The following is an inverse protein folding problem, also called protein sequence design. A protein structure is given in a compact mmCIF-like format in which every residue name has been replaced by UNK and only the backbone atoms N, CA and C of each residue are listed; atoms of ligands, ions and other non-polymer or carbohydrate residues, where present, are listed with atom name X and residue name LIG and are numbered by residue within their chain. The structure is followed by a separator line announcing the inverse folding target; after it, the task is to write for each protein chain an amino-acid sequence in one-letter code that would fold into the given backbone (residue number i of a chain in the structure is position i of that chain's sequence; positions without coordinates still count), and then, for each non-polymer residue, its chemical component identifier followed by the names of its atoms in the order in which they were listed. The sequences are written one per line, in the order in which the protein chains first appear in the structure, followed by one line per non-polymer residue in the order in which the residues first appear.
data_IF_792896348305
#
_entry.id   IF_792896348305
#
_cell.length_a   1.000
_cell.length_b   1.000
_cell.length_c   1.000
_cell.angle_alpha   90.00
_cell.angle_beta   90.00
_cell.angle_gamma   90.00
#
_symmetry.space_group_name_H-M   'P 1'
#
loop_
_entity.id
_entity.type
_entity.pdbx_description
1 polymer ?
#
# COMPACT_ATOMS: atom_id res chain seq x y z
N UNK A 1 -19.33 40.74 38.43
CA UNK A 1 -18.13 38.99 38.50
C UNK A 1 -19.64 37.93 39.24
N UNK A 2 -19.89 37.39 38.27
CA UNK A 2 -20.85 35.87 38.34
C UNK A 2 -20.60 35.34 37.10
N UNK A 3 -19.97 34.38 37.02
CA UNK A 3 -19.69 33.64 35.37
C UNK A 3 -21.07 32.68 34.89
N UNK A 4 -21.73 32.64 34.22
CA UNK A 4 -22.00 31.99 33.05
C UNK A 4 -21.91 30.66 32.61
N UNK A 5 -22.67 29.40 33.08
CA UNK A 5 -22.01 28.38 32.90
C UNK A 5 -22.85 27.78 31.51
N UNK A 6 -21.60 27.59 30.92
CA UNK A 6 -21.91 27.14 29.41
C UNK A 6 -21.23 25.95 29.27
N UNK A 7 -22.24 25.06 28.91
CA UNK A 7 -22.46 23.45 28.77
C UNK A 7 -21.02 22.92 27.38
N UNK A 8 -20.04 21.71 28.33
CA UNK A 8 -19.25 21.44 27.53
C UNK A 8 -20.04 19.61 27.47
N UNK A 9 -20.44 19.98 25.83
CA UNK A 9 -20.83 18.73 25.18
C UNK A 9 -19.73 17.41 25.70
N UNK A 10 -19.36 16.10 26.13
CA UNK A 10 -18.54 14.95 25.76
C UNK A 10 -19.18 14.48 25.10
N UNK A 11 -18.75 14.99 23.50
CA UNK A 11 -19.23 13.74 22.29
C UNK A 11 -18.01 12.36 23.17
N UNK A 12 -17.76 11.58 23.57
CA UNK A 12 -17.12 10.26 23.51
C UNK A 12 -17.39 9.87 21.56
N UNK A 13 -16.21 9.99 20.86
CA UNK A 13 -15.94 9.04 19.92
C UNK A 13 -15.53 7.67 20.08
N UNK A 14 -16.71 6.72 19.63
CA UNK A 14 -16.69 5.56 19.61
C UNK A 14 -16.13 5.06 17.94
N UNK A 15 -14.88 4.13 18.40
CA UNK A 15 -14.42 3.33 16.93
C UNK A 15 -15.34 2.74 16.54
N UNK A 16 -15.43 3.37 14.74
CA UNK A 16 -14.86 2.46 13.65
C UNK A 16 -13.94 2.36 13.59
N UNK A 17 -13.56 0.68 12.92
CA UNK A 17 -12.66 -0.05 12.66
C UNK A 17 -12.09 0.61 11.09
N UNK A 18 -11.34 2.07 11.42
CA UNK A 18 -10.16 2.53 10.17
C UNK A 18 -9.58 1.23 10.60
N UNK A 19 -8.58 0.82 9.27
CA UNK A 19 -7.86 -0.17 9.79
C UNK A 19 -6.42 0.38 11.13
N UNK A 20 -6.70 0.03 12.09
CA UNK A 20 -6.24 0.25 13.00
C UNK A 20 -4.49 -0.47 12.77
N UNK A 21 -3.89 0.41 12.28
CA UNK A 21 -2.56 0.67 12.35
C UNK A 21 -2.35 1.01 13.78
N UNK A 22 -2.78 0.26 14.22
CA UNK A 22 -2.38 0.40 16.17
C UNK A 22 -0.62 1.09 15.64
N UNK A 23 -0.39 2.11 15.97
CA UNK A 23 0.51 3.14 16.15
C UNK A 23 2.29 2.26 15.65
N UNK A 24 2.38 1.74 15.11
CA UNK A 24 4.14 1.48 15.15
C UNK A 24 4.68 2.82 15.31
N UNK A 25 4.75 3.26 16.47
CA UNK A 25 5.15 4.43 16.81
C UNK A 25 5.50 5.90 16.42
N UNK A 26 4.16 6.23 15.67
CA UNK A 26 4.34 7.19 14.86
C UNK A 26 4.81 8.69 16.14
N UNK A 27 5.94 8.50 16.44
CA UNK A 27 6.22 9.93 17.83
C UNK A 27 6.03 10.96 16.81
N UNK A 28 5.63 12.33 16.74
CA UNK A 28 5.46 12.92 15.79
C UNK A 28 7.19 13.56 15.74
N UNK A 29 7.92 13.14 14.95
CA UNK A 29 9.35 13.81 14.59
C UNK A 29 9.17 14.69 14.26
N UNK A 30 10.06 15.73 14.85
CA UNK A 30 9.94 17.35 14.66
C UNK A 30 10.24 17.68 12.77
N UNK A 31 9.88 18.50 12.78
CA UNK A 31 9.90 19.43 11.43
C UNK A 31 11.41 18.61 10.43
N UNK A 32 11.13 18.28 9.89
CA UNK A 32 12.08 17.12 8.65
C UNK A 32 12.26 18.49 7.73
N UNK A 33 13.38 18.22 7.48
CA UNK A 33 14.27 19.49 6.19
C UNK A 33 14.59 18.34 5.46
N UNK A 34 14.35 18.82 4.09
CA UNK A 34 14.28 18.32 2.67
C UNK A 34 15.57 17.38 2.05
N UNK A 35 16.23 17.67 2.82
CA UNK A 35 17.95 16.62 2.96
C UNK A 35 17.67 15.00 2.94
N UNK A 36 17.97 14.26 2.30
CA UNK A 36 17.75 12.44 2.49
C UNK A 36 17.61 12.30 4.03
N UNK A 37 16.66 11.83 4.35
CA UNK A 37 16.47 11.42 5.80
C UNK A 37 17.45 10.37 6.07
N UNK A 38 18.31 10.65 6.81
CA UNK A 38 19.88 9.81 6.92
C UNK A 38 19.50 8.73 7.85
N UNK A 39 18.51 8.68 8.49
CA UNK A 39 17.47 7.67 9.59
C UNK A 39 17.09 6.74 8.39
N UNK A 40 16.04 7.15 7.76
CA UNK A 40 15.53 6.08 6.70
C UNK A 40 16.36 4.87 6.13
N UNK A 41 17.45 5.34 5.79
CA UNK A 41 18.50 5.00 5.09
C UNK A 41 19.15 3.80 6.18
N UNK A 42 19.02 4.49 7.57
CA UNK A 42 19.76 3.83 8.40
C UNK A 42 18.92 2.49 8.69
N UNK A 43 17.72 2.69 8.87
CA UNK A 43 16.80 1.27 8.99
C UNK A 43 16.79 0.32 7.76
N UNK A 44 16.95 0.72 6.75
CA UNK A 44 16.84 0.03 5.57
C UNK A 44 18.23 -0.52 5.72
N UNK A 45 20.00 -0.16 5.95
CA UNK A 45 20.89 -0.67 6.02
C UNK A 45 20.86 -2.10 6.62
N UNK A 46 20.29 -1.65 8.28
CA UNK A 46 20.33 -2.33 9.59
C UNK A 46 19.49 -3.76 8.99
N UNK A 47 18.54 -3.52 8.39
CA UNK A 47 17.73 -4.75 8.54
C UNK A 47 18.02 -5.29 7.29
N UNK A 48 18.77 -5.10 5.92
CA UNK A 48 19.29 -5.87 4.88
C UNK A 48 20.67 -6.26 5.25
N UNK A 49 21.13 -5.49 6.54
CA UNK A 49 22.49 -5.60 7.03
C UNK A 49 24.03 -5.66 6.01
N UNK A 50 23.97 -4.57 5.14
CA UNK A 50 24.24 -4.54 4.35
C UNK A 50 24.49 -2.87 3.75
N UNK A 51 25.40 -2.11 3.23
CA UNK A 51 24.88 -0.84 2.50
C UNK A 51 24.32 -0.73 1.44
N UNK A 52 24.16 0.69 1.20
CA UNK A 52 23.20 0.93 0.05
C UNK A 52 23.95 1.71 -0.68
N UNK A 53 23.56 0.98 -1.91
CA UNK A 53 24.25 2.16 -3.48
C UNK A 53 23.47 3.13 -3.51
N UNK A 54 24.40 4.47 -2.99
CA UNK A 54 23.82 5.79 -3.47
C UNK A 54 24.76 6.91 -4.44
N UNK A 55 25.73 6.28 -4.97
CA UNK A 55 26.06 6.88 -5.81
C UNK A 55 25.90 7.02 -7.11
N UNK A 56 25.42 8.23 -7.63
CA UNK A 56 24.56 8.58 -8.86
C UNK A 56 25.45 7.86 -10.16
N UNK A 57 26.87 7.88 -9.95
CA UNK A 57 27.56 7.19 -11.63
C UNK A 57 27.97 5.54 -11.55
N UNK A 58 26.98 5.11 -10.27
CA UNK A 58 26.56 3.57 -10.15
C UNK A 58 25.86 3.61 -10.65
N UNK A 59 24.57 4.08 -10.03
CA UNK A 59 22.68 3.93 -10.21
C UNK A 59 22.61 4.32 -11.72
N UNK A 60 23.44 4.91 -12.34
CA UNK A 60 23.32 5.65 -14.16
C UNK A 60 24.07 4.44 -14.93
N UNK A 61 24.21 3.18 -14.54
CA UNK A 61 25.11 2.24 -15.58
C UNK A 61 24.00 1.08 -14.92
N UNK A 62 24.31 -0.08 -15.72
CA UNK A 62 23.65 -1.14 -16.05
C UNK A 62 24.06 -1.92 -14.85
N UNK A 63 23.47 -2.69 -13.55
CA UNK A 63 21.70 -3.03 -14.16
C UNK A 63 20.84 -2.09 -13.72
N UNK A 64 21.37 -0.88 -13.37
CA UNK A 64 20.67 -0.20 -12.29
C UNK A 64 19.60 0.53 -13.38
N UNK A 65 19.55 0.48 -14.38
CA UNK A 65 18.58 1.65 -15.70
C UNK A 65 17.75 0.47 -15.74
N UNK A 66 17.55 -0.71 -15.04
CA UNK A 66 16.68 -1.49 -15.28
C UNK A 66 16.32 -2.48 -14.74
N UNK A 67 15.66 -2.76 -13.79
CA UNK A 67 15.23 -3.67 -12.79
C UNK A 67 13.80 -4.21 -12.68
N UNK A 68 13.88 -5.52 -12.57
CA UNK A 68 12.64 -6.01 -12.58
C UNK A 68 12.49 -7.53 -12.06
N UNK A 69 11.82 -7.82 -11.02
CA UNK A 69 11.80 -8.90 -10.18
C UNK A 69 11.32 -10.12 -11.12
N UNK A 70 11.90 -11.63 -10.79
CA UNK A 70 11.87 -12.63 -11.42
C UNK A 70 10.38 -12.87 -11.19
N UNK A 71 10.49 -13.20 -10.06
CA UNK A 71 8.84 -13.08 -10.03
C UNK A 71 8.17 -12.08 -9.03
N UNK A 72 7.09 -11.71 -9.76
CA UNK A 72 6.39 -10.24 -9.63
C UNK A 72 5.49 -10.66 -8.34
N UNK A 73 5.05 -9.92 -7.39
CA UNK A 73 3.97 -10.32 -6.47
C UNK A 73 3.06 -10.89 -7.37
N UNK A 74 1.66 -11.58 -6.67
CA UNK A 74 0.91 -11.98 -7.52
C UNK A 74 -0.60 -10.98 -6.56
N UNK A 75 -1.17 -10.59 -8.03
CA UNK A 75 -2.34 -9.77 -8.30
C UNK A 75 -3.58 -10.61 -7.68
N UNK A 76 -4.40 -9.70 -7.00
CA UNK A 76 -5.68 -10.19 -6.05
C UNK A 76 -6.82 -9.13 -6.01
N UNK A 77 -7.95 -9.47 -5.14
CA UNK A 77 -9.17 -8.44 -4.74
C UNK A 77 -8.50 -7.99 -3.90
N UNK A 78 -8.75 -6.52 -3.40
CA UNK A 78 -8.45 -6.28 -2.23
C UNK A 78 -9.72 -6.41 -0.90
N UNK A 79 -10.57 -7.17 -1.83
CA UNK A 79 -11.26 -7.78 -0.25
C UNK A 79 -12.44 -6.59 0.16
N UNK A 80 -12.94 -5.93 -1.00
CA UNK A 80 -13.75 -4.75 -1.03
C UNK A 80 -14.85 -4.89 0.80
N UNK A 81 -14.38 -3.71 1.11
CA UNK A 81 -15.60 -4.04 2.77
C UNK A 81 -17.30 -3.73 1.96
N UNK A 82 -17.28 -3.21 1.06
CA UNK A 82 -18.78 -2.66 0.77
C UNK A 82 -19.35 -3.77 -0.03
N UNK A 83 -18.45 -5.17 -0.59
CA UNK A 83 -18.68 -6.48 -0.91
C UNK A 83 -18.29 -7.72 -0.14
N UNK A 84 -18.54 -7.04 1.17
CA UNK A 84 -18.21 -7.91 2.91
C UNK A 84 -17.34 -8.98 2.62
N UNK A 85 -15.65 -8.12 2.23
CA UNK A 85 -14.71 -8.95 2.25
C UNK A 85 -14.57 -9.99 1.74
N UNK A 86 -13.97 -11.11 2.13
CA UNK A 86 -14.26 -12.23 2.05
C UNK A 86 -15.13 -13.50 2.14
N UNK A 87 -16.34 -12.47 2.23
CA UNK A 87 -17.89 -13.46 2.32
C UNK A 87 -18.16 -13.09 0.85
N UNK A 88 -17.72 -12.32 -0.09
CA UNK A 88 -18.03 -11.77 -1.41
C UNK A 88 -18.47 -13.35 -1.74
N UNK A 89 -19.63 -14.13 -2.17
CA UNK A 89 -19.36 -14.73 -3.96
C UNK A 89 -18.95 -14.85 -4.87
N UNK A 90 -17.72 -15.04 -5.27
CA UNK A 90 -17.32 -14.53 -6.60
C UNK A 90 -18.36 -15.16 -7.65
N UNK A 91 -19.05 -16.60 -7.15
CA UNK A 91 -19.55 -17.34 -7.80
C UNK A 91 -20.94 -17.44 -7.11
N UNK A 92 -21.76 -16.47 -7.66
CA UNK A 92 -23.27 -16.67 -6.74
C UNK A 92 -23.81 -18.69 -6.81
N UNK A 93 -23.11 -19.33 -7.82
CA UNK A 93 -23.58 -20.82 -7.31
C UNK A 93 -22.57 -21.64 -6.39
N UNK A 94 -21.43 -20.81 -6.09
CA UNK A 94 -20.09 -21.40 -5.19
C UNK A 94 -20.53 -20.58 -3.85
N UNK A 95 -19.64 -21.12 -2.87
CA UNK A 95 -19.32 -20.61 -1.39
C UNK A 95 -18.00 -19.39 -1.18
N UNK A 96 -18.45 -18.46 -0.82
CA UNK A 96 -17.58 -17.78 -0.20
C UNK A 96 -16.18 -18.38 0.48
N UNK A 97 -15.02 -17.76 0.31
CA UNK A 97 -14.19 -17.96 1.00
C UNK A 97 -13.93 -18.45 2.57
N UNK A 98 -14.47 -17.52 3.26
CA UNK A 98 -15.14 -17.19 4.64
C UNK A 98 -15.84 -18.76 4.91
N UNK A 99 -17.50 -19.06 3.83
CA UNK A 99 -18.17 -19.89 3.94
C UNK A 99 -17.20 -21.63 3.72
N UNK A 100 -16.45 -21.51 3.08
CA UNK A 100 -15.64 -22.81 2.69
C UNK A 100 -14.73 -22.90 3.56
N UNK A 101 -14.19 -22.23 4.19
CA UNK A 101 -13.12 -22.03 5.43
C UNK A 101 -13.78 -22.99 6.62
N UNK A 102 -15.37 -21.93 7.00
CA UNK A 102 -15.48 -22.69 8.31
C UNK A 102 -16.51 -24.20 7.83
N UNK A 103 -17.21 -24.91 6.48
CA UNK A 103 -17.56 -25.90 6.08
C UNK A 103 -16.45 -26.66 6.69
N UNK A 104 -14.74 -26.68 5.69
CA UNK A 104 -13.91 -27.78 5.76
C UNK A 104 -13.35 -27.71 6.83
N UNK A 105 -13.58 -26.78 8.00
CA UNK A 105 -13.10 -27.07 9.06
C UNK A 105 -14.26 -27.27 10.51
N UNK A 106 -15.48 -27.41 9.91
CA UNK A 106 -16.46 -27.71 10.75
C UNK A 106 -16.74 -26.42 11.49
N UNK A 107 -16.85 -25.39 11.53
CA UNK A 107 -17.19 -24.39 12.15
C UNK A 107 -18.45 -23.44 11.47
N UNK A 108 -19.15 -22.81 12.30
CA UNK A 108 -20.20 -22.17 12.44
C UNK A 108 -20.16 -21.49 10.95
N UNK A 109 -20.60 -21.51 9.73
CA UNK A 109 -20.65 -20.68 8.91
C UNK A 109 -20.89 -19.18 8.95
N UNK A 110 -22.12 -18.91 9.51
CA UNK A 110 -23.00 -18.24 9.84
C UNK A 110 -21.84 -17.02 10.70
N UNK A 111 -21.43 -17.04 12.08
CA UNK A 111 -20.90 -16.89 13.40
C UNK A 111 -19.99 -16.40 12.44
N UNK A 112 -18.80 -17.48 11.73
CA UNK A 112 -17.85 -16.96 10.88
C UNK A 112 -17.66 -15.85 10.10
N UNK A 113 -18.80 -15.73 8.83
CA UNK A 113 -18.85 -14.62 8.42
C UNK A 113 -19.52 -13.12 8.76
N UNK A 114 -19.99 -13.47 10.43
CA UNK A 114 -20.54 -11.93 11.14
C UNK A 114 -18.98 -11.43 11.31
N UNK A 115 -18.46 -12.44 12.30
CA UNK A 115 -16.87 -12.06 12.76
C UNK A 115 -16.23 -11.17 11.66
N UNK A 116 -16.15 -11.94 10.15
CA UNK A 116 -15.86 -11.56 9.33
C UNK A 116 -16.20 -10.05 8.76
N UNK A 117 -17.54 -9.67 8.78
CA UNK A 117 -18.10 -8.56 8.20
C UNK A 117 -18.01 -7.73 9.65
N UNK A 118 -18.10 -7.82 10.65
CA UNK A 118 -18.02 -6.93 11.87
C UNK A 118 -16.12 -6.03 11.64
N UNK A 119 -15.67 -7.34 11.23
CA UNK A 119 -13.91 -6.73 11.36
C UNK A 119 -13.48 -5.94 10.07
N UNK A 120 -13.99 -6.36 8.56
CA UNK A 120 -13.37 -6.05 7.53
C UNK A 120 -14.56 -5.76 6.56
N UNK A 121 -15.79 -6.30 6.74
CA UNK A 121 -17.14 -6.12 5.53
C UNK A 121 -17.73 -4.94 6.42
N UNK A 122 -19.30 -4.85 5.52
CA UNK A 122 -20.39 -3.77 5.46
C UNK A 122 -20.40 -3.57 6.83
N UNK A 123 -20.72 -4.24 8.34
CA UNK A 123 -21.05 -4.05 9.85
C UNK A 123 -19.81 -3.85 9.99
N UNK A 124 -18.58 -3.29 9.72
CA UNK A 124 -17.23 -2.93 10.65
C UNK A 124 -17.53 -1.17 10.30
N UNK A 125 -18.36 -0.83 8.97
CA UNK A 125 -18.80 0.94 9.02
C UNK A 125 -20.07 0.85 10.08
N UNK A 126 -20.41 0.20 10.87
CA UNK A 126 -21.80 0.53 11.10
C UNK A 126 -22.13 1.37 12.73
N UNK A 127 -20.84 2.00 12.67
CA UNK A 127 -20.74 2.82 13.75
C UNK A 127 -20.14 4.30 13.68
N UNK A 128 -19.30 4.48 12.06
CA UNK A 128 -19.14 5.96 11.41
C UNK A 128 -20.08 6.18 9.86
N UNK A 129 -20.61 5.30 9.83
CA UNK A 129 -21.18 5.58 8.18
C UNK A 129 -22.98 5.26 8.56
N UNK A 130 -23.67 5.81 8.30
CA UNK A 130 -25.48 5.98 8.40
C UNK A 130 -25.61 4.84 8.11
N UNK A 131 -26.73 3.94 8.08
CA UNK A 131 -27.60 2.99 7.84
C UNK A 131 -28.27 3.58 6.10
N UNK A 132 -28.32 2.63 5.48
CA UNK A 132 -29.00 2.48 4.14
C UNK A 132 -30.17 1.59 3.74
N UNK A 133 -30.80 1.63 2.97
CA UNK A 133 -31.50 0.97 2.29
C UNK A 133 -31.55 0.73 0.49
N UNK A 134 -30.78 1.99 0.45
CA UNK A 134 -30.43 2.14 -0.99
C UNK A 134 -29.21 3.54 -1.28
N UNK A 135 -28.77 3.93 -2.42
CA UNK A 135 -28.20 4.43 -2.54
C UNK A 135 -27.96 5.74 -2.70
N UNK A 136 -29.06 6.35 -2.34
CA UNK A 136 -29.90 7.54 -2.25
C UNK A 136 -29.27 8.12 -1.21
N UNK A 137 -28.83 7.42 0.48
CA UNK A 137 -28.96 7.50 1.56
C UNK A 137 -27.36 8.03 1.45
N UNK A 138 -26.45 7.94 0.64
CA UNK A 138 -24.79 7.72 0.17
C UNK A 138 -24.34 8.63 -0.76
N UNK A 139 -25.36 9.59 -1.28
CA UNK A 139 -25.11 10.15 -2.35
C UNK A 139 -23.94 11.61 -1.96
N UNK A 140 -24.35 12.09 -1.07
CA UNK A 140 -23.13 13.16 -0.41
C UNK A 140 -21.92 12.70 0.53
N UNK A 141 -21.94 11.31 0.71
CA UNK A 141 -21.22 11.41 1.51
C UNK A 141 -19.61 10.93 0.67
N UNK A 142 -18.31 11.17 1.74
CA UNK A 142 -17.12 11.09 1.12
C UNK A 142 -17.19 9.85 0.99
N UNK A 143 -16.13 9.65 -0.05
CA UNK A 143 -15.26 8.24 -0.96
C UNK A 143 -16.13 7.67 -1.65
N UNK A 144 -16.72 8.29 -2.94
CA UNK A 144 -17.69 7.64 -3.24
C UNK A 144 -18.81 6.48 -2.77
N UNK A 145 -18.91 6.70 -1.34
CA UNK A 145 -19.50 5.62 -0.91
C UNK A 145 -20.86 5.23 -1.51
N UNK A 146 -21.34 3.67 -1.55
CA UNK A 146 -22.48 2.67 -1.89
C UNK A 146 -23.58 2.60 -0.65
N UNK A 147 -24.61 2.26 -0.93
CA UNK A 147 -25.27 1.50 0.01
C UNK A 147 -24.64 -0.18 -0.05
N UNK A 148 -24.03 -0.90 1.38
CA UNK A 148 -24.07 -1.75 0.90
C UNK A 148 -24.52 -3.09 1.55
N UNK A 149 -24.84 -4.00 1.17
CA UNK A 149 -25.36 -4.85 1.90
C UNK A 149 -24.57 -6.53 2.55
N UNK A 150 -24.65 -7.22 3.45
CA UNK A 150 -24.85 -8.28 3.92
C UNK A 150 -25.46 -9.39 2.88
N UNK A 151 -25.43 -10.20 2.62
CA UNK A 151 -26.20 -11.19 2.00
C UNK A 151 -27.26 -11.64 2.62
N UNK A 152 -27.77 -11.82 1.81
CA UNK A 152 -29.34 -12.10 2.03
C UNK A 152 -30.23 -10.61 3.57
N UNK A 153 -29.36 -9.66 3.18
CA UNK A 153 -30.12 -8.40 4.06
C UNK A 153 -30.52 -7.30 3.39
N UNK A 154 -31.72 -6.69 3.70
CA UNK A 154 -32.12 -6.25 2.79
C UNK A 154 -31.82 -3.91 3.36
N UNK A 155 -30.84 -4.11 4.50
CA UNK A 155 -30.35 -3.08 4.65
C UNK A 155 -28.86 -3.24 5.40
N UNK A 156 -28.79 -2.09 5.38
CA UNK A 156 -27.24 -1.81 5.58
C UNK A 156 -26.25 -0.65 5.78
N UNK A 157 -25.29 -0.60 5.48
CA UNK A 157 -24.45 0.70 5.68
C UNK A 157 -23.69 1.41 4.16
N UNK A 158 -23.95 3.11 4.33
CA UNK A 158 -22.95 3.26 3.65
C UNK A 158 -21.60 3.49 3.49
N UNK A 159 -20.63 2.41 2.58
CA UNK A 159 -19.59 2.06 2.69
C UNK A 159 -19.01 2.78 1.67
N UNK A 160 -17.45 3.62 1.97
CA UNK A 160 -16.72 4.14 1.10
C UNK A 160 -16.22 3.11 -0.12
N UNK A 161 -16.17 3.43 -1.23
CA UNK A 161 -15.48 2.32 -2.46
C UNK A 161 -14.15 1.39 -2.29
N UNK A 162 -13.26 2.68 -1.60
CA UNK A 162 -11.59 2.00 -1.18
C UNK A 162 -11.92 1.52 0.04
N UNK A 163 -12.49 1.56 0.83
CA UNK A 163 -12.17 0.52 2.48
C UNK A 163 -12.30 -0.66 1.60
N UNK A 164 -11.15 -0.95 2.24
CA UNK A 164 -10.52 -2.70 1.96
C UNK A 164 -8.81 -3.04 2.33
N UNK A 165 -8.56 -4.09 1.98
CA UNK A 165 -7.43 -4.77 2.69
C UNK A 165 -6.25 -4.50 1.64
N UNK A 166 -6.34 -3.54 1.03
CA UNK A 166 -5.26 -3.30 0.00
C UNK A 166 -3.87 -3.50 0.52
N UNK A 167 -3.40 -2.89 1.83
CA UNK A 167 -2.18 -2.87 2.51
C UNK A 167 -2.01 -4.59 2.70
N UNK A 168 -3.38 -5.51 2.97
CA UNK A 168 -2.54 -7.36 3.49
C UNK A 168 -2.18 -7.98 2.41
N UNK A 169 -3.53 -7.33 1.37
CA UNK A 169 -3.18 -8.07 -0.13
C UNK A 169 -1.32 -7.77 -0.85
N UNK A 170 -1.32 -6.38 -0.62
CA UNK A 170 0.05 -6.21 -1.22
C UNK A 170 1.09 -6.91 -0.42
N UNK A 171 0.90 -6.82 1.25
CA UNK A 171 2.59 -7.65 2.18
C UNK A 171 2.22 -8.95 1.62
N UNK A 172 0.65 -9.68 1.08
CA UNK A 172 0.92 -11.05 1.31
C UNK A 172 1.39 -11.56 -0.22
N UNK A 173 1.03 -10.33 -1.07
CA UNK A 173 1.32 -10.79 -2.61
C UNK A 173 2.79 -10.59 -2.32
N UNK A 174 3.79 -9.86 -1.55
CA UNK A 174 4.95 -9.72 -1.76
C UNK A 174 5.70 -10.92 -0.94
N UNK A 175 4.93 -11.60 -0.01
CA UNK A 175 5.93 -13.13 1.15
C UNK A 175 5.41 -13.98 0.81
N UNK A 176 3.76 -14.12 0.31
CA UNK A 176 3.49 -15.48 -0.39
C UNK A 176 4.04 -15.98 -1.60
N UNK A 177 3.93 -17.19 -1.62
CA UNK A 177 3.82 -17.89 -2.92
C UNK A 177 2.56 -17.55 -3.83
N UNK A 178 2.45 -17.77 -4.91
CA UNK A 178 0.90 -17.40 -5.73
C UNK A 178 -0.09 -19.00 -5.77
N UNK A 179 -0.72 -18.92 -5.03
CA UNK A 179 -1.46 -20.16 -5.21
C UNK A 179 -1.69 -20.76 -6.94
N UNK A 180 -1.73 -22.16 -7.37
CA UNK A 180 -1.68 -22.42 -8.35
C UNK A 180 -2.69 -23.22 -8.75
N UNK A 181 -3.24 -24.32 -7.92
CA UNK A 181 -4.39 -25.22 -8.27
C UNK A 181 -5.41 -24.84 -7.48
N UNK A 182 -6.67 -25.67 -7.67
CA UNK A 182 -7.98 -25.91 -6.36
C UNK A 182 -7.52 -26.96 -5.62
N UNK A 183 -7.35 -26.52 -4.45
CA UNK A 183 -7.51 -28.02 -3.16
C UNK A 183 -8.70 -28.62 -2.57
N UNK A 184 -9.22 -29.62 -2.98
CA UNK A 184 -10.20 -29.97 -2.04
C UNK A 184 -9.93 -30.68 -0.83
N UNK A 185 -10.86 -30.07 0.07
CA UNK A 185 -10.39 -30.48 1.69
C UNK A 185 -11.62 -30.87 2.38
N UNK A 186 -11.59 -31.79 3.26
CA UNK A 186 -13.07 -32.62 3.74
C UNK A 186 -14.22 -32.26 2.70
N UNK A 187 -14.20 -32.60 1.49
CA UNK A 187 -15.37 -32.37 0.49
C UNK A 187 -15.48 -31.14 -0.20
N UNK A 188 -14.70 -29.94 0.43
CA UNK A 188 -14.75 -28.40 0.06
C UNK A 188 -13.36 -28.36 -1.09
N UNK A 189 -14.03 -27.80 -1.96
CA UNK A 189 -13.07 -26.97 -2.91
C UNK A 189 -12.67 -25.85 -2.75
N UNK A 190 -11.41 -25.55 -2.33
CA UNK A 190 -11.11 -23.88 -2.12
C UNK A 190 -10.59 -23.32 -3.58
N UNK A 191 -10.76 -22.87 -4.47
CA UNK A 191 -10.42 -22.12 -5.94
C UNK A 191 -9.33 -21.23 -5.23
N UNK A 192 -7.94 -21.16 -6.03
CA UNK A 192 -7.00 -19.96 -6.16
C UNK A 192 -7.19 -19.18 -5.24
N UNK A 193 -8.55 -18.66 -5.58
CA UNK A 193 -8.79 -17.01 -5.17
C UNK A 193 -9.69 -17.12 -3.71
N UNK A 194 -9.93 -18.26 -3.18
CA UNK A 194 -10.52 -18.34 -2.33
C UNK A 194 -9.35 -18.46 -1.06
N UNK A 195 -8.30 -19.41 -1.45
CA UNK A 195 -6.95 -19.07 -1.05
C UNK A 195 -6.31 -18.00 -0.68
N UNK A 196 -6.22 -17.25 -1.91
CA UNK A 196 -5.83 -15.84 -1.53
C UNK A 196 -6.11 -14.96 -0.51
N UNK A 197 -7.62 -15.04 -0.57
CA UNK A 197 -8.90 -14.32 0.08
C UNK A 197 -8.63 -14.51 1.90
N UNK A 198 -8.36 -15.89 2.07
CA UNK A 198 -7.81 -16.56 3.08
C UNK A 198 -6.34 -15.85 3.72
N UNK A 199 -5.25 -15.81 2.88
CA UNK A 199 -4.20 -15.08 3.11
C UNK A 199 -4.21 -13.75 3.71
N UNK A 200 -5.15 -13.23 2.52
CA UNK A 200 -5.08 -11.44 2.57
C UNK A 200 -5.77 -11.53 4.00
N UNK A 201 -6.72 -12.07 4.74
CA UNK A 201 -7.32 -11.56 5.80
C UNK A 201 -6.51 -11.99 7.05
N UNK A 202 -5.64 -12.80 6.90
CA UNK A 202 -4.20 -13.11 7.70
C UNK A 202 -3.51 -12.30 7.87
N UNK A 203 -3.01 -11.51 7.09
CA UNK A 203 -1.97 -10.55 7.06
C UNK A 203 -2.83 -9.23 7.40
N UNK A 204 -3.79 -8.90 7.68
CA UNK A 204 -4.05 -7.51 8.27
C UNK A 204 -3.91 -7.59 9.77
N UNK A 205 -4.24 -9.25 10.31
CA UNK A 205 -4.01 -8.78 12.34
C UNK A 205 -3.00 -9.03 12.48
N UNK A 206 -1.49 -9.56 11.71
CA UNK A 206 -0.35 -9.44 12.41
C UNK A 206 0.21 -8.38 11.79
N UNK A 207 0.85 -7.80 13.08
CA UNK A 207 1.91 -6.73 13.05
C UNK A 207 3.01 -7.50 12.51
N UNK A 208 3.57 -7.18 11.25
CA UNK A 208 4.89 -7.35 10.66
C UNK A 208 5.68 -6.11 10.59
N UNK A 209 6.69 -6.69 11.06
CA UNK A 209 7.48 -5.67 11.14
C UNK A 209 7.48 -4.81 9.63
N UNK A 210 7.39 -4.20 9.14
CA UNK A 210 7.41 -3.16 7.93
C UNK A 210 8.86 -2.15 8.75
N UNK A 211 9.73 -1.73 7.74
CA UNK A 211 10.24 -0.84 7.58
C UNK A 211 8.90 0.58 6.76
N UNK A 212 8.53 1.63 7.24
CA UNK A 212 7.68 2.64 6.61
C UNK A 212 8.88 3.95 6.80
N UNK A 213 9.43 3.96 5.06
CA UNK A 213 9.94 5.26 4.55
C UNK A 213 8.85 6.37 4.22
N UNK A 214 9.44 8.00 4.44
CA UNK A 214 7.94 8.25 4.28
C UNK A 214 7.14 8.68 5.56
N UNK A 215 6.19 10.12 5.76
CA UNK A 215 4.89 9.90 6.41
C UNK A 215 3.57 10.31 5.68
N UNK A 216 2.21 9.49 6.41
CA UNK A 216 1.17 9.66 5.86
C UNK A 216 0.98 11.21 5.98
N UNK A 217 0.37 11.75 4.47
CA UNK A 217 -0.57 13.15 4.74
C UNK A 217 -1.95 12.46 5.12
N UNK A 218 -2.28 13.18 6.27
CA UNK A 218 -3.50 13.43 6.53
C UNK A 218 -4.22 14.54 6.20
N UNK A 219 -4.08 16.00 5.12
CA UNK A 219 -4.57 17.03 5.11
C UNK A 219 -4.94 17.07 3.82
N UNK A 220 -5.89 18.03 3.40
CA UNK A 220 -6.40 17.95 2.57
C UNK A 220 -6.09 17.95 1.11
N UNK A 221 -6.52 17.87 -0.19
CA UNK A 221 -5.83 17.16 -1.43
C UNK A 221 -5.41 18.70 -2.25
N UNK A 222 -6.15 20.27 -1.70
CA UNK A 222 -5.51 21.13 -1.91
C UNK A 222 -4.43 21.88 -1.10
N UNK A 223 -3.90 21.13 -0.33
CA UNK A 223 -2.70 21.83 0.16
C UNK A 223 -1.91 22.99 -0.19
N UNK A 224 -1.47 23.56 0.90
CA UNK A 224 -0.96 25.15 0.67
C UNK A 224 0.59 24.76 -0.06
N UNK A 225 0.74 26.19 -0.84
CA UNK A 225 1.72 25.38 -2.02
C UNK A 225 3.09 26.77 -1.48
N UNK A 226 4.15 26.28 -1.50
CA UNK A 226 5.66 27.62 -2.02
C UNK A 226 5.87 28.35 -2.97
N UNK A 227 6.29 29.31 -3.21
CA UNK A 227 6.72 30.00 -4.60
C UNK A 227 6.73 29.02 -5.76
N UNK A 228 7.64 27.73 -5.65
CA UNK A 228 7.39 26.63 -6.40
C UNK A 228 6.91 25.97 -6.69
N UNK A 229 5.57 26.05 -6.31
CA UNK A 229 4.95 24.92 -6.53
C UNK A 229 4.85 23.59 -5.62
N UNK A 230 5.46 23.54 -4.05
CA UNK A 230 6.16 22.36 -3.80
C UNK A 230 5.05 22.56 -2.52
N UNK A 231 4.61 21.70 -2.06
CA UNK A 231 3.96 21.72 -0.70
C UNK A 231 4.52 22.19 0.28
N UNK A 232 3.58 23.34 1.37
CA UNK A 232 4.11 23.35 2.26
C UNK A 232 4.44 22.79 3.61
N UNK A 233 3.27 21.70 3.51
CA UNK A 233 3.44 20.63 4.44
C UNK A 233 4.69 19.68 4.15
N UNK A 234 5.36 19.22 5.29
CA UNK A 234 6.26 18.56 5.46
C UNK A 234 6.66 17.12 5.23
N UNK A 235 4.83 16.95 5.39
CA UNK A 235 4.86 15.11 4.98
C UNK A 235 4.53 14.99 3.94
N UNK A 236 3.98 15.80 2.90
CA UNK A 236 3.72 15.66 1.51
C UNK A 236 5.17 15.68 0.36
N UNK A 237 6.46 16.38 1.42
CA UNK A 237 7.43 16.33 1.20
C UNK A 237 8.40 15.46 1.92
N UNK A 238 8.27 14.28 2.37
CA UNK A 238 8.51 13.62 3.57
C UNK A 238 9.42 12.37 2.69
N UNK A 239 8.84 12.20 1.46
CA UNK A 239 9.38 11.05 0.53
C UNK A 239 10.10 12.07 -1.07
N UNK A 240 11.25 12.13 -0.18
CA UNK A 240 12.29 12.85 -1.38
C UNK A 240 12.55 11.77 -2.54
N UNK A 241 12.67 12.39 -3.74
CA UNK A 241 12.82 11.25 -4.91
C UNK A 241 14.76 11.03 -4.89
N UNK A 242 15.38 11.93 -4.19
CA UNK A 242 17.04 10.92 -3.64
C UNK A 242 16.60 9.62 -2.93
N UNK A 243 15.84 9.77 -2.02
CA UNK A 243 15.43 8.38 -1.01
C UNK A 243 14.68 7.25 -1.94
N UNK A 244 13.45 8.15 -2.87
CA UNK A 244 12.74 6.99 -3.69
C UNK A 244 14.05 6.43 -4.21
N UNK A 245 14.50 7.34 -5.61
CA UNK A 245 15.72 6.65 -6.23
C UNK A 245 16.40 5.30 -5.63
N UNK A 246 17.23 5.78 -4.56
CA UNK A 246 18.05 4.90 -3.87
C UNK A 246 17.24 3.53 -3.13
N UNK A 247 16.27 3.54 -2.61
CA UNK A 247 14.75 2.34 -2.42
C UNK A 247 14.71 1.84 -3.53
N UNK A 248 14.34 2.07 -4.52
CA UNK A 248 13.75 1.08 -5.71
C UNK A 248 15.53 0.67 -6.03
N UNK A 249 16.63 1.35 -6.36
CA UNK A 249 17.52 0.83 -7.16
C UNK A 249 18.07 -0.61 -6.21
N UNK A 250 18.12 -0.26 -4.54
CA UNK A 250 18.57 -0.83 -4.11
C UNK A 250 17.55 -2.29 -3.52
N UNK A 251 16.42 -2.19 -3.26
CA UNK A 251 15.20 -2.89 -2.06
C UNK A 251 15.20 -4.27 -3.83
N UNK A 252 14.98 -3.56 -4.84
CA UNK A 252 14.18 -4.40 -6.03
C UNK A 252 16.01 -4.64 -6.90
N UNK A 253 16.96 -3.87 -7.10
CA UNK A 253 17.73 -4.07 -7.64
C UNK A 253 18.77 -5.31 -7.25
N UNK A 254 19.16 -4.88 -5.78
CA UNK A 254 20.14 -5.65 -5.11
C UNK A 254 19.78 -6.64 -4.09
N UNK A 255 18.31 -6.35 -3.53
CA UNK A 255 17.73 -7.27 -2.76
C UNK A 255 16.93 -8.05 -3.02
N UNK A 256 16.71 -7.68 -4.20
CA UNK A 256 15.71 -8.62 -5.04
C UNK A 256 14.42 -8.60 -4.45
N UNK A 257 13.95 -7.66 -3.96
CA UNK A 257 12.64 -7.56 -2.98
C UNK A 257 11.60 -6.28 -3.76
N UNK A 258 10.51 -6.72 -3.50
CA UNK A 258 9.29 -5.42 -3.76
C UNK A 258 9.23 -4.51 -2.74
N UNK A 259 8.98 -3.54 -3.19
CA UNK A 259 8.51 -2.35 -2.59
C UNK A 259 6.99 -2.09 -2.42
N UNK A 260 6.16 -2.00 -1.09
CA UNK A 260 5.20 -2.01 -1.79
C UNK A 260 4.82 0.00 -1.34
N UNK A 261 4.07 0.28 -2.06
CA UNK A 261 3.68 2.13 -2.08
C UNK A 261 2.56 2.40 -2.24
N UNK A 262 2.29 3.89 -1.32
CA UNK A 262 1.01 4.51 -1.62
C UNK A 262 1.20 4.82 -3.38
N UNK A 263 1.00 4.74 -4.73
CA UNK A 263 1.06 5.59 -5.87
C UNK A 263 -0.28 6.82 -6.06
N UNK A 264 -1.62 6.63 -5.44
CA UNK A 264 -2.37 7.36 -5.61
C UNK A 264 -2.29 8.63 -3.94
N UNK A 265 -2.29 10.27 -4.59
CA UNK A 265 -2.44 10.90 -3.46
C UNK A 265 -3.97 11.16 -3.35
N UNK A 266 -3.50 11.65 -1.92
CA UNK A 266 -4.96 11.68 -1.35
C UNK A 266 -5.58 11.36 -0.13
N UNK A 267 -6.63 11.56 0.50
CA UNK A 267 -7.73 10.97 1.23
C UNK A 267 -7.43 9.07 1.41
N UNK A 268 -7.76 8.69 0.19
CA UNK A 268 -7.45 7.35 0.19
C UNK A 268 -6.14 7.03 -0.17
N UNK A 269 -5.87 5.53 0.82
CA UNK A 269 -4.80 5.18 0.76
C UNK A 269 -4.58 3.29 -0.26
N UNK A 270 -3.92 3.86 -0.85
CA UNK A 270 -3.98 2.90 -1.78
C UNK A 270 -2.51 1.46 -2.38
N UNK A 271 -2.35 0.50 -1.20
CA UNK A 271 -0.72 0.27 -1.20
C UNK A 271 -0.96 -1.07 -2.69
N UNK A 272 0.04 -0.89 -3.58
CA UNK A 272 0.58 -1.45 -4.15
C UNK A 272 2.16 -1.69 -4.15
N UNK A 273 2.25 -3.12 -4.63
CA UNK A 273 4.04 -3.68 -4.55
C UNK A 273 3.95 -3.76 -6.15
N UNK A 274 5.53 -3.01 -5.82
CA UNK A 274 6.17 -2.31 -6.45
C UNK A 274 7.17 -3.60 -7.39
N UNK A 275 7.40 -3.56 -8.48
CA UNK A 275 8.07 -5.01 -8.94
C UNK A 275 9.29 -4.35 -9.63
N UNK A 276 9.67 -3.87 -10.48
CA UNK A 276 10.44 -3.21 -11.24
C UNK A 276 10.48 -1.72 -11.61
N UNK A 277 11.67 -1.09 -12.63
CA UNK A 277 11.57 0.10 -12.64
C UNK A 277 12.23 -0.14 -14.23
N UNK A 278 12.39 1.25 -15.07
CA UNK A 278 13.08 1.86 -16.47
C UNK A 278 13.48 2.96 -16.07
N UNK A 279 14.63 3.05 -16.54
CA UNK A 279 15.18 4.73 -16.37
C UNK A 279 15.02 4.86 -17.60
N UNK A 280 14.25 5.75 -18.60
CA UNK A 280 14.41 6.08 -19.61
C UNK A 280 15.35 7.76 -19.99
N UNK A 281 15.09 8.65 -18.68
CA UNK A 281 16.35 9.30 -18.90
C UNK A 281 16.85 9.97 -17.53
N UNK A 282 18.16 9.64 -17.88
CA UNK A 282 19.11 10.29 -16.28
C UNK A 282 20.29 11.05 -16.66
N UNK A 283 20.15 12.17 -16.46
CA UNK A 283 22.04 12.78 -17.53
C UNK A 283 21.92 14.60 -16.34
N UNK A 284 23.68 14.42 -16.49
CA UNK A 284 23.80 15.44 -15.52
C UNK A 284 23.14 16.92 -16.48
N UNK A 285 22.68 17.71 -15.15
CA UNK A 285 22.14 19.02 -16.13
C UNK A 285 22.75 20.31 -15.30
N UNK A 286 22.73 21.15 -15.74
CA UNK A 286 23.26 22.43 -15.63
C UNK A 286 22.42 23.23 -14.54
N UNK A 287 22.84 23.61 -12.82
CA UNK A 287 22.28 23.83 -12.16
C UNK A 287 21.12 25.49 -12.09
N UNK A 288 21.62 26.20 -13.29
CA UNK A 288 20.74 27.25 -13.47
C UNK A 288 20.01 27.26 -14.18
N UNK A 289 20.22 26.54 -15.15
CA UNK A 289 19.10 25.96 -16.75
C UNK A 289 18.03 25.25 -15.86
N UNK A 290 18.24 24.18 -15.26
CA UNK A 290 16.97 23.23 -14.60
C UNK A 290 16.35 24.13 -13.19
N UNK A 291 17.11 25.24 -12.11
CA UNK A 291 16.18 26.48 -11.96
C UNK A 291 15.47 27.21 -12.40
N UNK A 292 15.97 27.80 -13.54
CA UNK A 292 15.35 28.42 -14.25
C UNK A 292 13.81 27.88 -14.95
N UNK A 293 14.39 26.68 -15.28
CA UNK A 293 13.03 25.72 -16.13
C UNK A 293 12.14 25.26 -15.58
N UNK A 294 12.50 24.58 -13.97
CA UNK A 294 11.67 23.75 -13.48
C UNK A 294 10.63 25.27 -12.30
N UNK A 295 11.37 26.11 -11.74
CA UNK A 295 11.33 26.36 -10.71
C UNK A 295 10.90 28.28 -10.95
N UNK A 296 11.78 28.79 -12.33
CA UNK A 296 11.36 30.39 -12.97
C UNK A 296 12.88 30.84 -11.59
N UNK A 297 13.58 30.42 -11.16
CA UNK A 297 14.64 30.88 -10.26
C UNK A 297 16.18 31.05 -11.03
N UNK A 298 16.55 32.29 -11.27
CA UNK A 298 17.88 32.47 -11.22
C UNK A 298 19.24 31.39 -10.85
N UNK A 299 19.19 30.92 -9.72
CA UNK A 299 19.87 29.99 -8.81
C UNK A 299 19.00 28.44 -8.88
N UNK A 300 19.96 27.68 -8.27
CA UNK A 300 18.82 26.03 -7.59
C UNK A 300 19.11 26.59 -6.16
N UNK A 301 17.74 26.92 -5.29
CA UNK A 301 17.43 27.48 -3.96
C UNK A 301 17.42 26.49 -3.60
N UNK A 302 17.30 24.93 -3.69
CA UNK A 302 16.65 24.30 -2.55
C UNK A 302 17.62 23.12 -1.20
N UNK A 303 19.21 23.23 -2.11
CA UNK A 303 20.06 22.37 -1.47
C UNK A 303 21.91 22.84 -2.01
N UNK A 304 22.13 23.57 -0.46
CA UNK A 304 23.38 24.58 -0.76
C UNK A 304 24.89 23.71 -0.63
N UNK A 305 24.45 22.25 -0.57
CA UNK A 305 25.51 21.23 -0.35
C UNK A 305 25.69 20.78 -1.88
N UNK A 306 24.36 20.97 -2.67
CA UNK A 306 24.89 20.05 -3.89
C UNK A 306 25.74 20.47 -4.43
N UNK A 307 26.53 19.61 -5.39
CA UNK A 307 27.41 20.09 -6.09
C UNK A 307 27.09 19.94 -7.57
N UNK A 308 26.50 18.64 -7.78
CA UNK A 308 25.93 17.98 -9.25
C UNK A 308 24.34 18.30 -9.29
N UNK A 309 23.80 18.31 -10.43
CA UNK A 309 22.12 17.71 -10.40
C UNK A 309 22.14 16.95 -11.46
N UNK A 310 21.19 16.06 -11.67
CA UNK A 310 20.87 15.36 -12.58
C UNK A 310 19.33 15.76 -12.66
N UNK A 311 18.82 15.22 -14.11
CA UNK A 311 17.32 14.90 -14.14
C UNK A 311 17.30 13.89 -14.21
N UNK A 312 16.04 13.22 -13.88
CA UNK A 312 15.38 11.72 -14.17
C UNK A 312 14.27 11.43 -14.64
N UNK A 313 13.64 10.54 -15.90
CA UNK A 313 12.49 10.38 -15.91
C UNK A 313 12.68 8.65 -15.71
N UNK A 314 11.66 8.10 -15.03
CA UNK A 314 11.63 6.50 -14.59
C UNK A 314 10.00 6.03 -14.94
N UNK A 315 10.10 4.91 -15.21
CA UNK A 315 8.79 4.39 -15.47
C UNK A 315 8.88 3.32 -14.10
N UNK A 316 8.17 3.12 -13.40
CA UNK A 316 7.83 2.51 -12.36
C UNK A 316 6.93 1.05 -12.64
N UNK A 317 6.61 -0.27 -12.22
CA UNK A 317 6.24 -1.12 -12.58
C UNK A 317 5.44 -1.82 -10.98
N UNK A 318 4.26 -0.82 -11.29
CA UNK A 318 2.91 -1.93 -9.91
C UNK A 318 2.46 -2.97 -10.51
N UNK A 319 2.07 -3.89 -8.95
CA UNK A 319 0.74 -4.75 -9.80
C UNK A 319 -0.40 -4.33 -9.05
N UNK A 320 -1.07 -4.35 -9.82
CA UNK A 320 -3.26 -3.61 -9.70
C UNK A 320 -3.60 -4.43 -8.82
N UNK A 321 -4.74 -4.12 -8.10
CA UNK A 321 -5.86 -5.25 -7.42
C UNK A 321 -7.28 -5.31 -8.84
N UNK A 322 -7.53 -6.07 -8.35
CA UNK A 322 -8.75 -6.82 -9.45
C UNK A 322 -10.30 -6.83 -8.96
N UNK A 323 -11.47 -6.75 -9.92
CA UNK A 323 -12.32 -6.75 -9.15
C UNK A 323 -13.11 -7.98 -9.70
N UNK A 324 -12.33 -9.19 -10.54
CA UNK A 324 -12.58 -10.40 -10.95
C UNK A 324 -11.99 -11.44 -10.95
N UNK A 325 -11.72 -11.73 -9.53
CA UNK A 325 -10.44 -12.34 -9.23
C UNK A 325 -10.36 -13.96 -9.77
N UNK A 326 -11.29 -13.88 -9.65
CA UNK A 326 -11.64 -15.68 -10.97
C UNK A 326 -10.85 -15.82 -12.31
N UNK A 327 -10.67 -14.30 -13.00
CA UNK A 327 -10.07 -13.97 -13.99
C UNK A 327 -8.66 -14.22 -13.70
N UNK A 328 -8.09 -14.21 -12.81
CA UNK A 328 -6.41 -14.34 -11.86
C UNK A 328 -6.01 -15.75 -12.82
N UNK A 329 -4.90 -15.61 -13.74
CA UNK A 329 -4.25 -16.63 -14.38
C UNK A 329 -2.93 -16.58 -13.81
N UNK A 330 -2.07 -16.81 -12.84
CA UNK A 330 -0.87 -16.74 -12.73
C UNK A 330 0.11 -16.80 -14.08
N UNK A 331 -0.36 -17.39 -14.98
CA UNK A 331 0.26 -17.60 -16.16
C UNK A 331 0.38 -15.77 -16.76
N UNK A 332 -0.76 -15.07 -16.73
CA UNK A 332 -1.13 -13.80 -17.27
C UNK A 332 -1.27 -12.75 -16.27
N UNK A 333 -0.20 -13.02 -15.12
CA UNK A 333 0.02 -11.78 -14.16
C UNK A 333 0.75 -10.39 -15.27
N UNK A 334 1.11 -10.69 -16.18
CA UNK A 334 1.51 -9.63 -16.95
C UNK A 334 0.11 -8.32 -17.17
N UNK A 335 -0.98 -8.36 -17.14
CA UNK A 335 -2.20 -7.96 -17.49
C UNK A 335 -2.60 -7.02 -16.24
N UNK A 336 -2.21 -7.88 -15.04
CA UNK A 336 -1.78 -6.86 -13.98
C UNK A 336 -1.18 -5.68 -13.74
N UNK A 337 0.13 -5.97 -14.49
CA UNK A 337 1.24 -4.69 -13.67
C UNK A 337 0.99 -3.55 -15.02
N UNK A 338 0.86 -2.48 -13.95
CA UNK A 338 0.91 -1.36 -14.97
C UNK A 338 2.08 -0.56 -14.83
N UNK A 339 2.42 0.46 -15.55
CA UNK A 339 3.79 1.24 -15.54
C UNK A 339 3.09 2.87 -14.98
N UNK A 340 3.37 3.78 -14.12
CA UNK A 340 3.65 4.99 -13.66
C UNK A 340 4.49 5.64 -14.24
N UNK A 341 4.63 6.92 -14.27
CA UNK A 341 5.91 7.73 -14.56
C UNK A 341 6.48 8.90 -14.12
N UNK A 342 7.52 9.05 -13.24
CA UNK A 342 7.76 9.92 -11.98
C UNK A 342 8.98 10.73 -13.12
N UNK A 343 9.08 12.49 -12.59
CA UNK A 343 10.20 13.07 -12.87
C UNK A 343 10.79 13.55 -11.93
N UNK A 344 12.02 13.61 -11.97
CA UNK A 344 12.63 14.53 -10.76
C UNK A 344 14.01 14.74 -11.25
N UNK A 345 14.75 15.83 -10.28
CA UNK A 345 15.95 16.19 -9.88
C UNK A 345 16.82 15.09 -8.99
N UNK A 346 17.82 14.71 -9.25
CA UNK A 346 18.88 14.23 -8.30
C UNK A 346 20.34 15.39 -7.90
N UNK A 347 20.09 15.72 -6.58
CA UNK A 347 21.29 16.43 -5.58
C UNK A 347 22.42 15.42 -5.80
N UNK A 348 23.62 15.67 -5.99
CA UNK A 348 24.53 14.99 -5.26
C UNK A 348 26.02 15.91 -5.20
N UNK A 349 26.40 15.32 -4.23
CA UNK A 349 27.46 16.03 -3.69
C UNK A 349 29.16 15.76 -4.66
N UNK A 350 30.43 16.76 -4.46
CA UNK A 350 31.47 16.37 -4.91
C UNK A 350 32.03 14.89 -4.90
N UNK A 351 31.44 13.67 -4.78
CA UNK A 351 31.59 12.50 -4.83
C UNK A 351 30.90 11.51 -5.96
N UNK A 352 29.68 12.55 -6.05
CA UNK A 352 28.77 11.89 -6.93
C UNK A 352 27.42 11.33 -5.79
N UNK A 353 27.86 11.37 -4.81
CA UNK A 353 26.48 10.59 -3.55
C UNK A 353 25.59 11.72 -3.91
N UNK A 354 24.77 11.03 -3.91
CA UNK A 354 23.32 11.32 -3.99
C UNK A 354 22.67 12.05 -2.71
N UNK A 355 22.48 13.01 -2.50
CA UNK A 355 22.15 13.57 -0.88
C UNK A 355 20.54 14.31 -0.75
N UNK A 356 20.06 14.48 -2.13
CA UNK A 356 18.68 14.86 -1.68
C UNK A 356 18.21 14.81 -3.60
N UNK A 357 17.25 15.34 -3.88
CA UNK A 357 16.39 16.11 -4.72
C UNK A 357 15.29 17.06 -4.85
N UNK A 358 14.54 16.50 -6.22
CA UNK A 358 13.25 17.54 -5.89
C UNK A 358 12.46 16.96 -7.38
N UNK A 359 10.99 16.81 -6.68
CA UNK A 359 10.52 16.57 -7.77
C UNK A 359 9.80 17.72 -8.78
N UNK A 360 9.62 17.04 -10.42
CA UNK A 360 9.09 17.89 -11.03
C UNK A 360 8.31 17.87 -12.03
N UNK A 361 8.15 19.07 -12.86
CA UNK A 361 6.85 18.50 -13.59
C UNK A 361 5.34 17.77 -13.46
N UNK A 362 5.00 16.89 -13.62
CA UNK A 362 3.71 16.27 -13.14
C UNK A 362 4.16 15.87 -12.12
N UNK A 363 5.26 15.28 -11.29
CA UNK A 363 5.17 14.33 -10.04
C UNK A 363 5.81 15.65 -9.13
N UNK A 364 5.49 16.97 -9.63
CA UNK A 364 5.55 17.74 -8.07
C UNK A 364 3.97 17.18 -7.19
N UNK A 365 2.82 17.12 -7.84
CA UNK A 365 1.54 16.81 -7.27
C UNK A 365 1.56 14.83 -7.30
N UNK A 366 1.96 14.44 -7.76
CA UNK A 366 1.69 12.95 -8.55
C UNK A 366 3.28 12.28 -7.93
N UNK A 367 2.92 11.86 -6.92
CA UNK A 367 4.82 11.25 -6.45
C UNK A 367 3.81 10.56 -4.95
N UNK A 368 4.79 9.25 -5.17
CA UNK A 368 4.55 8.64 -3.84
C UNK A 368 4.34 8.96 -2.26
N UNK A 369 3.34 9.01 -1.56
CA UNK A 369 3.60 9.42 -0.30
C UNK A 369 4.30 8.64 1.12
N UNK A 370 4.52 7.56 0.86
CA UNK A 370 5.41 6.48 1.56
C UNK A 370 5.54 5.18 0.84
N UNK A 371 7.19 4.53 1.25
CA UNK A 371 7.11 3.28 1.02
C UNK A 371 7.15 2.34 2.19
N UNK A 372 6.62 1.51 2.06
CA UNK A 372 7.51 0.34 3.18
C UNK A 372 7.86 -0.99 2.74
N UNK A 373 8.29 -2.30 3.38
CA UNK A 373 8.89 -3.22 2.73
C UNK A 373 8.55 -3.94 3.99
N UNK A 374 8.18 -5.04 3.31
CA UNK A 374 7.69 -5.93 4.33
C UNK A 374 9.42 -6.95 4.99
N UNK A 375 9.25 -7.29 6.08
CA UNK A 375 10.91 -7.96 6.80
C UNK A 375 10.53 -9.32 6.41
N UNK A 376 9.75 -10.31 6.30
CA UNK A 376 9.65 -11.30 6.34
C UNK A 376 8.05 -11.99 6.73
N UNK A 377 7.68 -13.00 6.21
CA UNK A 377 6.62 -13.90 6.32
C UNK A 377 6.11 -14.21 7.89
N UNK A 378 4.79 -14.41 8.11
CA UNK A 378 4.79 -14.63 9.85
C UNK A 378 5.27 -16.13 10.40
N UNK A 379 6.36 -16.09 11.33
CA UNK A 379 6.76 -17.53 11.82
C UNK A 379 5.69 -17.90 12.90
N UNK A 380 5.72 -19.60 12.97
CA UNK A 380 4.53 -19.83 13.90
C UNK A 380 3.07 -20.22 13.37
N UNK A 381 2.59 -21.27 13.93
CA UNK A 381 1.10 -21.24 14.02
C UNK A 381 0.47 -20.05 15.02
N UNK A 382 -0.53 -20.16 14.35
CA UNK A 382 -1.96 -18.95 15.76
C UNK A 382 -2.86 -18.81 14.62
N UNK A 383 -3.36 -17.97 15.44
CA UNK A 383 -4.73 -17.95 15.47
C UNK A 383 -5.70 -16.68 15.03
N UNK A 384 -6.21 -15.96 14.02
CA UNK A 384 -6.78 -14.53 14.09
C UNK A 384 -7.71 -14.37 15.25
N UNK A 385 -7.62 -13.30 15.42
CA UNK A 385 -8.08 -13.00 17.27
C UNK A 385 -9.80 -12.33 16.28
N UNK A 386 -9.55 -12.05 15.34
CA UNK A 386 -10.78 -11.05 14.61
C UNK A 386 -11.50 -12.01 14.18
N UNK A 387 -11.64 -13.14 13.42
CA UNK A 387 -11.80 -14.58 12.64
C UNK A 387 -11.92 -15.61 13.23
N UNK A 388 -10.96 -15.79 13.65
CA UNK A 388 -10.61 -17.19 14.56
C UNK A 388 -10.34 -18.08 13.84
N UNK A 389 -9.79 -17.67 12.00
CA UNK A 389 -8.88 -18.72 11.15
C UNK A 389 -7.08 -18.56 11.62
N UNK A 390 -7.41 -20.12 11.44
CA UNK A 390 -5.89 -20.60 11.69
C UNK A 390 -4.60 -20.21 10.76
N UNK A 391 -3.91 -19.69 10.85
CA UNK A 391 -2.69 -19.64 10.16
C UNK A 391 -1.94 -20.92 8.90
N UNK A 392 -1.49 -21.48 10.50
CA UNK A 392 -1.11 -23.32 9.76
C UNK A 392 -2.34 -23.81 9.06
N UNK A 393 -3.60 -23.77 9.03
CA UNK A 393 -4.45 -24.67 8.24
C UNK A 393 -4.67 -23.62 6.73
N UNK A 394 -4.28 -22.65 6.54
CA UNK A 394 -4.35 -21.79 5.41
C UNK A 394 -3.05 -21.98 4.49
N UNK A 395 -1.94 -21.76 5.15
CA UNK A 395 -0.74 -22.60 4.32
C UNK A 395 -0.49 -23.51 4.00
N UNK A 396 -1.11 -24.94 5.07
CA UNK A 396 -1.23 -25.89 4.31
C UNK A 396 -2.10 -25.79 3.27
N UNK A 397 -3.51 -25.46 3.06
CA UNK A 397 -4.28 -24.66 1.74
C UNK A 397 -3.00 -24.54 0.47
N UNK A 398 -2.72 -23.70 1.11
CA UNK A 398 -1.25 -22.91 -0.31
C UNK A 398 -0.47 -24.15 -0.78
N UNK A 399 0.31 -24.82 0.49
CA UNK A 399 1.36 -25.84 -0.06
C UNK A 399 0.23 -26.67 -0.61
N UNK A 400 -0.25 -27.31 -0.43
CA UNK A 400 -1.20 -28.26 -1.97
C UNK A 400 -1.47 -27.57 -2.58
N UNK A 401 -1.83 -26.61 -2.78
CA UNK A 401 -2.38 -25.30 -4.10
C UNK A 401 -0.87 -25.63 -4.89
N UNK A 402 0.28 -25.08 -4.60
CA UNK A 402 1.23 -24.68 -5.18
C UNK A 402 1.84 -26.01 -5.50
N UNK A 403 1.81 -27.33 -5.03
CA UNK A 403 1.66 -28.64 -5.65
C UNK A 403 0.95 -29.33 -6.80
N UNK A 404 -0.08 -28.39 -6.56
CA UNK A 404 -1.17 -29.16 -7.27
C UNK A 404 -1.72 -30.54 -7.36
N UNK A 405 -1.40 -31.14 -6.06
CA UNK A 405 -1.62 -32.39 -5.54
C UNK A 405 -3.26 -32.48 -4.70
N UNK A 406 -4.22 -31.60 -4.58
CA UNK A 406 -5.34 -31.61 -3.91
C UNK A 406 -5.89 -31.98 -4.71
#
# INVERSE_FOLDING_TARGET
MLPVRSFCLTVLCVHASTATFRSGNFSSRATRTLEMSTDDLSLLKQHFQKDLIDNFYTLSAFPYLSVRLENPPWAGDYLAAQKDSANLRYNPYDYSATEKYAMAYGLDATELMDRVSVKYGVDATSGAFPPCASDIECLNLPGNSTCSFRMQHTQGYCVPHWFGLCHALALASVVEEEPRCPVTLNGVTFQIVDIKALLILLYDERQQDTIVTGQRYDGPDNAAKDQFGRPLDATLRDVGPGLFHIVLANVLGNFKQAVICDIEKGREIWNFPIMGYEVVQMELVDPAYAAKMYFGSPTYPFNPAMVYLAFVHIIVYYVTTTTDPRKINPLLINQYIRPIEYTYLLEMDASGRIIGGEWVLNSVEDHPDFFWIARNSPEGDWVSYATGIRYSQVKALLTTSLACTG
#
